data_IF_990374620174
#
_entry.id   IF_990374620174
#
_cell.length_a   1.000
_cell.length_b   1.000
_cell.length_c   1.000
_cell.angle_alpha   90.00
_cell.angle_beta   90.00
_cell.angle_gamma   90.00
#
_symmetry.space_group_name_H-M   'P 1'
#
loop_
_entity.id
_entity.type
_entity.pdbx_description
1 polymer ?
#
# COMPACT_ATOMS: atom_id res chain seq x y z
N UNK A 1 -6.83 -16.49 -17.46
CA UNK A 1 -7.79 -15.28 -16.75
C UNK A 1 -6.11 -14.56 -16.06
N UNK A 2 -6.22 -12.86 -16.52
CA UNK A 2 -4.73 -12.31 -15.74
C UNK A 2 -5.88 -11.59 -14.29
N UNK A 3 -5.10 -11.65 -13.44
CA UNK A 3 -4.96 -10.80 -12.27
C UNK A 3 -4.32 -9.36 -11.96
N UNK A 4 -5.13 -8.13 -11.59
CA UNK A 4 -4.46 -7.43 -12.11
C UNK A 4 -3.62 -7.17 -10.49
N UNK A 5 -2.28 -6.49 -10.95
CA UNK A 5 -0.96 -6.18 -9.41
C UNK A 5 -0.94 -5.16 -9.65
N UNK A 6 -1.47 -3.92 -8.71
CA UNK A 6 -0.93 -3.11 -8.87
C UNK A 6 0.31 -2.30 -7.65
N UNK A 7 0.90 -1.69 -7.97
CA UNK A 7 2.72 -1.57 -7.00
C UNK A 7 2.67 -0.18 -6.93
N UNK A 8 2.39 0.22 -5.44
CA UNK A 8 2.53 1.63 -5.29
C UNK A 8 4.28 2.47 -5.47
N UNK A 9 5.20 1.79 -4.91
CA UNK A 9 6.44 2.09 -5.47
C UNK A 9 7.44 1.39 -5.76
N UNK A 10 7.85 1.12 -7.06
CA UNK A 10 9.20 0.47 -7.00
C UNK A 10 10.55 1.36 -6.81
N UNK A 11 11.27 0.71 -5.80
CA UNK A 11 12.97 1.36 -6.32
C UNK A 11 13.84 -0.14 -5.96
N UNK A 12 15.02 0.12 -5.98
CA UNK A 12 16.01 -0.50 -6.50
C UNK A 12 16.21 -0.78 -4.88
N UNK A 13 16.00 -0.22 -3.84
CA UNK A 13 16.04 -0.70 -2.40
C UNK A 13 14.99 -2.10 -2.08
N UNK A 14 13.64 -1.75 -2.87
CA UNK A 14 12.51 -2.56 -2.79
C UNK A 14 12.40 -4.26 -3.49
N UNK A 15 13.20 -3.68 -4.42
CA UNK A 15 12.99 -4.67 -6.02
C UNK A 15 12.79 -5.95 -5.61
N UNK A 16 13.83 -6.58 -4.79
CA UNK A 16 13.57 -7.98 -4.17
C UNK A 16 12.59 -8.46 -4.01
N UNK A 17 12.30 -7.76 -2.51
CA UNK A 17 10.72 -8.11 -1.82
C UNK A 17 9.45 -7.60 -2.66
N UNK A 18 9.65 -6.95 -3.98
CA UNK A 18 8.45 -6.83 -4.62
C UNK A 18 8.47 -8.01 -5.53
N UNK A 19 10.12 -8.07 -5.87
CA UNK A 19 9.97 -9.53 -7.00
C UNK A 19 9.12 -10.79 -6.64
N UNK A 20 10.14 -10.73 -5.13
CA UNK A 20 9.27 -12.08 -4.20
C UNK A 20 8.19 -12.33 -3.97
N UNK A 21 7.54 -11.27 -3.78
CA UNK A 21 5.79 -10.96 -3.64
C UNK A 21 5.05 -11.06 -4.75
N UNK A 22 5.51 -10.68 -6.06
CA UNK A 22 5.03 -11.28 -7.53
C UNK A 22 5.22 -12.44 -7.20
N UNK A 23 6.23 -13.26 -7.26
CA UNK A 23 6.33 -15.03 -7.17
C UNK A 23 4.90 -15.83 -6.15
N UNK A 24 5.29 -15.16 -5.16
CA UNK A 24 4.10 -15.70 -4.31
C UNK A 24 3.04 -15.57 -4.60
N UNK A 25 2.37 -14.38 -5.42
CA UNK A 25 1.01 -13.98 -6.08
C UNK A 25 1.22 -15.07 -7.65
N UNK A 26 2.15 -14.71 -7.83
CA UNK A 26 2.06 -15.88 -9.66
C UNK A 26 1.26 -17.11 -9.01
N UNK A 27 2.04 -17.71 -8.05
CA UNK A 27 2.23 -18.67 -7.50
C UNK A 27 0.86 -19.34 -7.07
N UNK A 28 0.35 -18.56 -5.98
CA UNK A 28 -0.70 -18.28 -5.36
C UNK A 28 -2.06 -18.89 -6.42
N UNK A 29 -2.01 -17.86 -7.67
CA UNK A 29 -3.02 -17.99 -8.53
C UNK A 29 -3.19 -18.64 -9.81
N UNK A 30 -1.47 -19.32 -9.50
CA UNK A 30 -1.62 -19.85 -10.69
C UNK A 30 -1.18 -19.50 -12.12
N UNK A 31 -1.02 -18.28 -12.47
CA UNK A 31 -1.91 -17.36 -13.65
C UNK A 31 -0.95 -16.07 -13.87
N UNK A 32 -0.97 -15.80 -15.36
CA UNK A 32 0.06 -14.89 -15.47
C UNK A 32 -0.29 -13.33 -14.84
N UNK A 33 0.53 -12.94 -14.64
CA UNK A 33 0.25 -11.22 -13.94
C UNK A 33 -0.26 -10.25 -14.52
N UNK A 34 -1.07 -9.01 -14.52
CA UNK A 34 -1.17 -8.12 -15.65
C UNK A 34 -1.00 -6.78 -14.47
N UNK A 35 0.71 -6.86 -14.09
CA UNK A 35 1.62 -5.23 -13.37
C UNK A 35 1.20 -3.73 -13.66
N UNK A 36 0.74 -3.07 -12.47
CA UNK A 36 0.88 -1.96 -12.74
C UNK A 36 1.17 -1.26 -11.87
N UNK A 37 1.93 -0.03 -12.35
CA UNK A 37 3.17 0.50 -10.67
C UNK A 37 2.91 2.21 -10.85
N UNK A 38 2.51 3.02 -9.84
CA UNK A 38 2.77 3.98 -9.78
C UNK A 38 3.93 5.06 -10.07
N UNK A 39 4.74 4.83 -8.68
CA UNK A 39 6.14 4.90 -8.48
C UNK A 39 7.27 4.62 -8.41
N UNK A 40 8.03 4.70 -9.43
CA UNK A 40 8.76 3.58 -9.85
C UNK A 40 10.14 4.86 -10.20
N UNK A 41 11.40 4.24 -9.61
CA UNK A 41 12.89 4.51 -9.60
C UNK A 41 12.96 3.75 -11.52
N UNK A 42 13.60 4.81 -12.51
CA UNK A 42 13.57 4.76 -13.77
C UNK A 42 14.44 3.41 -13.81
N UNK A 43 16.03 3.04 -12.98
CA UNK A 43 16.65 1.97 -13.04
C UNK A 43 15.59 0.95 -12.83
N UNK A 44 15.01 1.24 -11.72
CA UNK A 44 14.00 -0.23 -11.04
C UNK A 44 12.93 -0.31 -12.02
N UNK A 45 12.23 0.45 -12.85
CA UNK A 45 10.94 0.27 -13.59
C UNK A 45 12.09 -0.38 -15.02
N UNK A 46 13.17 0.09 -15.35
CA UNK A 46 13.38 -0.69 -16.68
C UNK A 46 13.63 -2.32 -16.43
N UNK A 47 14.51 -2.73 -15.05
CA UNK A 47 14.85 -3.91 -14.67
C UNK A 47 13.06 -4.83 -14.39
N UNK A 48 12.21 -4.33 -13.90
CA UNK A 48 11.47 -4.88 -13.81
C UNK A 48 10.28 -5.66 -15.50
N UNK A 49 10.77 -4.29 -16.37
CA UNK A 49 10.28 -4.77 -17.56
C UNK A 49 10.77 -5.80 -18.26
N UNK A 50 12.14 -5.64 -18.08
CA UNK A 50 12.97 -6.76 -18.53
C UNK A 50 12.19 -7.91 -18.23
N UNK A 51 12.04 -8.39 -16.78
CA UNK A 51 11.91 -9.48 -16.19
C UNK A 51 10.49 -10.25 -16.18
N UNK A 52 9.45 -8.69 -16.70
CA UNK A 52 8.14 -9.07 -16.75
C UNK A 52 7.83 -9.92 -18.01
N UNK A 53 9.43 -9.40 -18.90
CA UNK A 53 8.90 -9.92 -20.30
C UNK A 53 9.43 -11.25 -20.37
N UNK A 54 10.57 -11.88 -19.43
CA UNK A 54 10.88 -13.18 -19.34
C UNK A 54 10.09 -13.91 -19.31
N UNK A 55 8.88 -13.44 -18.13
CA UNK A 55 7.93 -14.25 -17.75
C UNK A 55 6.43 -14.07 -18.29
N UNK A 56 6.75 -13.53 -19.19
CA UNK A 56 5.53 -13.34 -20.19
C UNK A 56 4.51 -12.35 -19.49
N UNK A 57 3.97 -11.93 -18.16
CA UNK A 57 3.68 -10.76 -17.42
C UNK A 57 3.60 -9.35 -18.17
N UNK A 58 2.08 -8.66 -18.17
CA UNK A 58 2.59 -7.30 -18.39
C UNK A 58 2.57 -6.73 -17.33
N UNK A 59 3.50 -5.25 -17.49
CA UNK A 59 3.93 -4.80 -16.82
C UNK A 59 3.64 -3.62 -17.63
N UNK A 60 2.61 -2.05 -16.89
CA UNK A 60 2.36 -0.79 -17.29
C UNK A 60 2.54 -0.26 -16.29
N UNK A 61 2.58 1.22 -16.81
CA UNK A 61 2.38 2.30 -15.50
C UNK A 61 0.84 2.90 -15.09
N UNK A 62 0.22 2.96 -14.04
CA UNK A 62 -0.88 3.00 -14.04
C UNK A 62 -1.01 4.82 -14.31
N UNK A 63 -1.67 4.72 -15.49
CA UNK A 63 -2.51 6.36 -15.40
C UNK A 63 -3.65 6.50 -15.26
N UNK A 64 -3.98 7.67 -14.46
CA UNK A 64 -5.34 7.86 -14.40
C UNK A 64 -5.15 9.26 -13.42
N UNK A 65 -6.16 10.36 -14.06
CA UNK A 65 -6.41 11.78 -13.41
C UNK A 65 -7.22 11.48 -11.78
N UNK A 66 -6.37 12.33 -10.98
CA UNK A 66 -7.29 12.66 -9.93
C UNK A 66 -8.51 12.88 -9.76
N UNK A 67 -9.07 13.55 -10.53
CA UNK A 67 -10.24 14.52 -10.56
C UNK A 67 -11.24 12.88 -11.72
N UNK A 68 -10.99 12.46 -12.05
CA UNK A 68 -11.49 11.19 -12.89
C UNK A 68 -12.30 10.21 -11.99
N UNK A 69 -11.86 9.98 -10.68
CA UNK A 69 -12.35 8.99 -9.43
C UNK A 69 -13.43 10.04 -9.55
N UNK A 70 -14.56 9.20 -9.10
CA UNK A 70 -15.76 9.45 -8.54
C UNK A 70 -15.96 8.29 -7.85
N UNK A 71 -16.93 8.60 -6.78
CA UNK A 71 -18.12 7.66 -5.89
C UNK A 71 -19.00 7.56 -6.68
N UNK A 72 -19.75 5.89 -6.75
CA UNK A 72 -20.47 5.86 -7.72
C UNK A 72 -21.99 5.98 -6.94
N UNK A 73 -21.70 6.17 -5.49
CA UNK A 73 -23.06 6.01 -4.66
C UNK A 73 -23.75 7.75 -4.80
N UNK A 74 -22.84 8.79 -4.47
CA UNK A 74 -23.17 10.14 -4.54
C UNK A 74 -22.30 11.32 -5.61
N UNK A 75 -21.92 10.27 -6.75
CA UNK A 75 -21.24 10.99 -7.96
C UNK A 75 -20.02 11.61 -7.41
N UNK A 76 -19.86 12.35 -5.74
CA UNK A 76 -18.72 13.16 -5.91
C UNK A 76 -17.00 12.69 -6.36
N UNK A 77 -16.25 13.59 -6.18
CA UNK A 77 -14.64 13.61 -6.47
C UNK A 77 -14.43 12.47 -4.53
N UNK A 78 -13.77 11.47 -5.29
CA UNK A 78 -13.26 10.31 -4.02
C UNK A 78 -12.41 10.85 -3.26
N UNK A 79 -11.58 12.18 -4.09
CA UNK A 79 -10.95 13.07 -2.97
C UNK A 79 -11.38 13.57 -1.73
N UNK A 80 -12.27 14.38 -2.19
CA UNK A 80 -13.12 15.03 -1.07
C UNK A 80 -13.68 14.10 -0.06
N UNK A 81 -14.16 13.16 -0.59
CA UNK A 81 -14.93 11.86 0.50
C UNK A 81 -13.76 11.46 1.16
N UNK A 82 -12.74 11.07 0.98
CA UNK A 82 -11.46 10.85 1.87
C UNK A 82 -11.35 11.87 2.38
N UNK A 83 -11.10 13.27 2.34
CA UNK A 83 -11.08 13.77 3.81
C UNK A 83 -12.20 14.23 4.73
N UNK A 84 -13.25 14.31 3.90
CA UNK A 84 -14.34 14.55 4.79
C UNK A 84 -15.27 13.48 5.10
N UNK A 85 -15.28 12.21 4.94
CA UNK A 85 -15.92 10.69 5.15
C UNK A 85 -15.12 9.78 5.95
N UNK A 86 -14.24 9.28 4.69
CA UNK A 86 -13.34 8.30 4.79
C UNK A 86 -12.52 7.95 6.11
N UNK A 87 -11.59 8.94 6.06
CA UNK A 87 -10.48 9.26 7.19
C UNK A 87 -11.31 9.53 8.23
N UNK A 88 -12.35 10.05 8.76
CA UNK A 88 -13.15 10.06 10.00
C UNK A 88 -13.51 8.86 10.23
N UNK A 89 -14.29 8.06 9.38
CA UNK A 89 -14.52 6.43 9.27
C UNK A 89 -13.67 6.06 9.98
N UNK A 90 -12.68 5.52 9.37
CA UNK A 90 -11.22 4.88 9.72
C UNK A 90 -10.70 5.42 11.25
N UNK A 91 -10.40 6.54 11.17
CA UNK A 91 -10.54 7.25 12.93
C UNK A 91 -11.00 6.75 13.83
N UNK A 92 -12.13 6.85 13.12
CA UNK A 92 -13.45 6.14 14.83
C UNK A 92 -13.09 4.42 15.06
N UNK A 93 -12.72 3.55 13.99
CA UNK A 93 -12.66 2.30 13.58
C UNK A 93 -11.39 2.39 14.62
N UNK A 94 -10.30 3.06 14.36
CA UNK A 94 -8.42 2.99 14.74
C UNK A 94 -8.75 3.72 16.33
N UNK A 95 -9.72 4.36 16.48
CA UNK A 95 -9.99 4.98 18.23
C UNK A 95 -10.65 3.44 18.63
N UNK A 96 -11.72 2.94 18.25
CA UNK A 96 -12.41 1.84 18.93
C UNK A 96 -11.47 0.73 19.01
N UNK A 97 -10.81 0.05 18.40
CA UNK A 97 -9.70 -0.93 18.28
C UNK A 97 -8.70 -0.54 19.53
N UNK A 98 -8.13 0.45 19.55
CA UNK A 98 -6.95 0.97 20.44
C UNK A 98 -7.96 1.57 21.53
N UNK A 99 -8.96 1.07 22.22
CA UNK A 99 -9.35 1.70 23.70
C UNK A 99 -8.30 0.72 24.80
N UNK A 100 -8.06 -0.12 24.31
CA UNK A 100 -7.55 -0.91 25.29
C UNK A 100 -6.19 -0.20 25.33
N UNK A 101 -5.37 0.83 25.14
CA UNK A 101 -4.02 1.20 24.86
C UNK A 101 -3.98 2.77 25.36
N UNK A 102 -5.31 3.05 25.72
CA UNK A 102 -5.59 4.50 26.36
C UNK A 102 -6.44 4.94 27.72
N UNK A 103 -6.05 5.47 29.08
CA UNK A 103 -7.05 5.72 29.61
C UNK A 103 -7.99 7.29 29.71
N UNK A 104 -9.18 7.15 30.13
CA UNK A 104 -10.38 7.97 30.18
C UNK A 104 -9.37 9.44 30.68
N UNK A 105 -8.28 9.83 30.83
CA UNK A 105 -7.57 10.75 31.40
C UNK A 105 -6.84 11.67 30.10
N UNK A 106 -6.69 10.39 29.26
CA UNK A 106 -5.85 10.85 27.67
C UNK A 106 -6.67 10.52 26.79
N UNK A 107 -8.12 10.50 26.63
CA UNK A 107 -8.57 10.23 25.56
C UNK A 107 -8.48 11.24 24.53
N UNK A 108 -8.74 13.02 24.84
CA UNK A 108 -9.18 13.91 24.06
C UNK A 108 -7.66 13.87 23.19
N UNK A 109 -6.25 13.86 24.42
CA UNK A 109 -4.96 13.88 23.28
C UNK A 109 -4.81 12.78 22.42
N UNK A 110 -5.59 11.31 22.72
CA UNK A 110 -5.16 10.75 22.00
C UNK A 110 -6.10 10.83 21.12
N UNK A 111 -7.03 11.72 20.91
CA UNK A 111 -8.41 11.93 19.93
C UNK A 111 -7.51 12.65 18.90
N UNK A 112 -6.57 13.79 19.21
CA UNK A 112 -6.31 14.96 18.83
C UNK A 112 -5.24 14.14 17.94
N UNK A 113 -4.17 13.41 18.76
CA UNK A 113 -3.06 13.00 17.76
C UNK A 113 -3.57 11.88 16.80
N UNK A 114 -4.85 11.21 16.73
CA UNK A 114 -5.42 10.56 15.92
C UNK A 114 -5.71 11.12 14.42
N UNK A 115 -6.57 12.64 14.78
CA UNK A 115 -7.15 13.49 14.03
C UNK A 115 -5.96 14.04 13.03
N UNK A 116 -4.69 14.51 13.92
CA UNK A 116 -4.05 14.86 12.87
C UNK A 116 -2.52 13.98 12.55
N UNK A 117 -2.61 12.58 12.90
CA UNK A 117 -1.63 11.65 11.82
C UNK A 117 -2.91 11.03 10.69
N UNK A 118 -4.31 10.79 10.90
CA UNK A 118 -4.95 10.41 9.77
C UNK A 118 -5.61 10.92 9.12
N UNK A 119 -6.73 12.12 9.65
CA UNK A 119 -7.18 13.05 8.63
C UNK A 119 -6.85 14.13 8.19
N UNK A 120 -5.81 14.68 8.58
CA UNK A 120 -5.31 15.64 7.81
C UNK A 120 -3.81 15.43 7.21
N UNK A 121 -3.70 14.26 7.06
CA UNK A 121 -2.64 13.68 5.70
C UNK A 121 -3.35 13.76 4.67
N UNK A 122 -1.91 14.21 3.41
CA UNK A 122 -2.41 14.23 2.60
C UNK A 122 -2.22 13.04 1.09
N UNK A 123 -2.92 13.19 0.55
CA UNK A 123 -3.32 11.60 -0.59
C UNK A 123 -1.89 11.57 -1.06
N UNK A 124 -1.07 12.65 -1.78
CA UNK A 124 0.15 12.72 -1.73
C UNK A 124 1.34 12.26 -1.04
N UNK A 125 1.16 12.18 0.16
CA UNK A 125 2.19 11.15 1.05
C UNK A 125 2.16 10.00 0.96
N UNK A 126 3.25 9.65 0.54
CA UNK A 126 3.96 8.30 1.04
C UNK A 126 3.22 7.78 2.51
N UNK A 127 2.96 6.55 2.08
CA UNK A 127 2.47 5.45 3.37
C UNK A 127 1.32 6.32 3.78
N UNK A 128 0.40 7.15 3.54
CA UNK A 128 -0.27 7.56 4.20
C UNK A 128 -1.48 7.06 4.09
N UNK A 129 -2.83 6.85 5.14
CA UNK A 129 -4.01 6.06 5.10
C UNK A 129 -4.56 7.05 3.43
N UNK A 130 -4.83 8.36 3.67
CA UNK A 130 -5.39 8.79 2.73
C UNK A 130 -4.78 8.60 1.38
N UNK A 131 -3.73 8.22 1.04
CA UNK A 131 -3.21 7.59 -0.17
C UNK A 131 -3.93 6.64 0.04
N UNK A 132 -3.66 5.36 0.46
CA UNK A 132 -4.03 4.28 0.47
C UNK A 132 -5.22 3.90 0.23
N UNK A 133 -6.54 4.28 0.68
CA UNK A 133 -7.51 4.62 0.52
C UNK A 133 -8.13 4.90 -0.74
N UNK A 134 -7.42 6.00 -1.17
CA UNK A 134 -7.34 6.51 -2.34
C UNK A 134 -7.04 5.79 -4.15
N UNK A 135 -6.24 5.03 -3.56
CA UNK A 135 -5.45 3.77 -4.51
C UNK A 135 -6.54 2.48 -4.53
N UNK A 136 -7.18 2.25 -3.67
CA UNK A 136 -7.88 1.29 -3.21
C UNK A 136 -9.27 1.84 -4.04
N UNK A 137 -9.59 2.82 -4.58
CA UNK A 137 -10.65 3.24 -5.10
C UNK A 137 -10.49 3.25 -6.86
N UNK A 138 -9.03 3.70 -6.89
CA UNK A 138 -8.37 3.96 -8.48
C UNK A 138 -8.99 2.49 -8.83
N UNK A 139 -8.68 1.71 -8.20
CA UNK A 139 -8.10 -0.21 -8.02
C UNK A 139 -9.75 -0.56 -8.69
N UNK A 140 -10.21 -0.30 -7.23
CA UNK A 140 -12.04 -1.09 -7.38
C UNK A 140 -12.44 -0.74 -9.27
N UNK A 141 -12.47 0.78 -9.78
CA UNK A 141 -12.92 1.52 -10.42
C UNK A 141 -12.36 0.86 -11.54
N UNK A 142 -11.12 0.74 -12.01
CA UNK A 142 -9.83 0.05 -13.05
C UNK A 142 -10.57 -1.49 -13.26
N UNK A 143 -11.00 -2.27 -11.88
CA UNK A 143 -11.28 -3.92 -11.79
C UNK A 143 -12.99 -3.49 -12.41
N UNK A 144 -14.06 -2.58 -12.24
CA UNK A 144 -15.09 -2.83 -12.60
C UNK A 144 -14.98 -2.11 -14.54
N UNK A 145 -14.43 -1.32 -14.69
CA UNK A 145 -14.09 -1.45 -16.10
C UNK A 145 -13.34 -2.45 -17.15
N UNK A 146 -12.79 -3.39 -16.20
CA UNK A 146 -12.08 -4.21 -16.79
C UNK A 146 -12.78 -5.70 -16.50
N UNK A 147 -13.98 -5.72 -15.98
CA UNK A 147 -14.66 -6.66 -15.67
C UNK A 147 -13.49 -7.76 -14.78
N UNK A 148 -12.95 -7.29 -13.45
CA UNK A 148 -12.22 -8.31 -12.88
C UNK A 148 -12.87 -8.40 -11.65
N UNK A 149 -12.94 -9.05 -10.80
CA UNK A 149 -13.46 -9.44 -9.63
C UNK A 149 -12.46 -9.35 -8.51
N UNK A 150 -11.64 -9.87 -8.62
CA UNK A 150 -10.07 -9.30 -7.55
C UNK A 150 -9.15 -8.82 -7.99
N UNK A 151 -8.66 -8.09 -7.47
CA UNK A 151 -7.19 -7.49 -7.51
C UNK A 151 -6.10 -7.72 -6.29
N UNK A 152 -4.66 -7.36 -6.33
CA UNK A 152 -3.77 -7.35 -5.39
C UNK A 152 -3.39 -5.56 -5.20
N UNK A 153 -3.04 -5.46 -4.42
CA UNK A 153 -2.17 -4.07 -3.64
C UNK A 153 -1.22 -4.01 -3.47
N UNK A 154 0.30 -4.20 -3.65
CA UNK A 154 0.98 -4.33 -2.87
C UNK A 154 2.25 -2.90 -2.75
N UNK A 155 2.07 -2.60 -1.24
CA UNK A 155 2.36 -1.69 -0.82
C UNK A 155 3.30 -1.38 0.06
N UNK A 156 3.83 -0.25 0.46
CA UNK A 156 5.12 -0.38 1.80
C UNK A 156 3.67 -0.34 3.01
N UNK A 157 4.86 -1.33 3.57
CA UNK A 157 4.41 -1.14 5.25
C UNK A 157 3.81 0.04 6.06
N UNK A 158 2.52 0.29 6.55
CA UNK A 158 2.20 1.38 6.86
C UNK A 158 1.53 1.61 8.49
N UNK A 159 1.22 1.97 9.28
CA UNK A 159 0.58 2.06 10.29
C UNK A 159 -0.68 1.59 10.34
N UNK A 160 -1.61 1.42 11.20
CA UNK A 160 -3.04 0.85 10.64
C UNK A 160 -3.19 -0.18 9.47
N UNK A 161 -2.79 -0.94 9.03
CA UNK A 161 -2.65 -1.91 7.96
C UNK A 161 -3.47 -3.11 8.11
N UNK A 162 -3.69 -3.43 8.96
CA UNK A 162 -5.08 -4.43 9.34
C UNK A 162 -6.29 -4.10 9.14
N UNK A 163 -6.57 -2.81 9.10
CA UNK A 163 -7.41 -2.00 9.42
C UNK A 163 -7.49 -1.84 8.08
N UNK A 164 -6.77 -1.04 7.18
CA UNK A 164 -6.63 -0.82 6.12
C UNK A 164 -6.98 -2.22 5.12
N UNK A 165 -6.64 -3.18 5.72
CA UNK A 165 -6.86 -4.58 4.74
C UNK A 165 -8.48 -5.24 4.89
N UNK A 166 -8.74 -4.60 6.14
CA UNK A 166 -10.37 -5.37 6.22
C UNK A 166 -11.11 -4.28 5.37
N UNK A 167 -10.84 -2.93 5.50
CA UNK A 167 -10.78 -1.72 4.23
C UNK A 167 -11.47 -2.15 2.88
N UNK A 168 -10.30 -2.81 2.43
CA UNK A 168 -9.82 -3.34 0.81
C UNK A 168 -10.45 -4.53 0.75
N UNK A 169 -10.43 -5.39 1.73
CA UNK A 169 -11.56 -6.53 1.34
C UNK A 169 -12.49 -6.37 1.18
N UNK A 170 -13.31 -5.05 1.45
CA UNK A 170 -14.83 -5.00 1.38
C UNK A 170 -15.12 -5.18 -0.03
N UNK A 171 -13.96 -4.47 -0.89
CA UNK A 171 -14.06 -4.13 -2.33
C UNK A 171 -13.64 -5.20 -3.16
N UNK A 172 -13.02 -6.36 -2.58
CA UNK A 172 -12.38 -7.37 -3.28
C UNK A 172 -11.10 -6.84 -3.50
N UNK A 173 -10.07 -6.21 -3.01
CA UNK A 173 -9.18 -5.84 -2.86
C UNK A 173 -8.03 -6.47 -1.88
N UNK A 174 -7.10 -7.67 -2.60
CA UNK A 174 -6.27 -7.88 -1.36
C UNK A 174 -5.13 -7.23 -1.00
N UNK A 175 -4.57 -6.25 -0.03
CA UNK A 175 -3.45 -5.77 0.09
C UNK A 175 -2.25 -6.73 0.48
N UNK A 176 -1.25 -5.89 -0.16
CA UNK A 176 0.21 -7.31 0.52
C UNK A 176 1.31 -5.81 0.50
N UNK A 177 1.59 -5.99 1.95
CA UNK A 177 2.97 -5.35 2.78
C UNK A 177 3.88 -5.33 2.62
N UNK A 178 5.01 -4.87 1.82
CA UNK A 178 6.18 -4.95 1.70
C UNK A 178 6.97 -3.89 3.03
N UNK A 179 8.09 -4.36 3.86
CA UNK A 179 8.55 -3.84 4.91
C UNK A 179 9.35 -2.84 4.56
N UNK A 180 9.30 -1.86 4.70
CA UNK A 180 10.38 -0.80 3.91
C UNK A 180 11.74 -0.87 4.82
N UNK A 181 13.25 -0.70 4.43
CA UNK A 181 13.83 -1.76 5.30
C UNK A 181 14.87 -0.17 4.74
N UNK A 182 14.76 0.31 6.33
CA UNK A 182 16.24 1.32 6.68
C UNK A 182 16.95 0.37 7.15
N UNK A 183 18.00 -0.01 6.21
CA UNK A 183 19.76 -0.56 6.66
C UNK A 183 20.54 0.70 7.56
N UNK A 184 19.62 1.62 7.52
CA UNK A 184 20.55 3.22 8.32
C UNK A 184 20.08 3.06 9.81
N UNK A 185 20.87 2.99 10.75
CA UNK A 185 20.52 3.54 12.44
C UNK A 185 21.33 4.53 12.39
N UNK A 186 20.24 5.26 13.08
CA UNK A 186 20.66 6.70 13.26
C UNK A 186 21.30 6.51 15.06
N UNK A 187 22.03 6.30 15.23
CA UNK A 187 23.19 6.08 16.42
C UNK A 187 24.39 7.51 16.36
N UNK A 188 24.08 8.34 17.52
CA UNK A 188 25.13 9.38 18.47
C UNK A 188 25.21 10.36 17.19
N UNK A 189 24.52 10.31 16.20
CA UNK A 189 24.92 11.86 15.01
C UNK A 189 25.67 11.34 13.93
N UNK A 190 25.67 10.12 13.67
CA UNK A 190 26.65 9.27 12.72
C UNK A 190 25.32 8.60 11.30
N UNK A 191 25.33 8.49 10.77
CA UNK A 191 24.98 7.66 9.79
C UNK A 191 25.42 6.32 9.67
N UNK A 192 25.20 5.17 10.08
CA UNK A 192 25.84 3.47 10.11
C UNK A 192 25.08 2.70 9.40
N UNK A 193 25.99 2.52 8.32
CA UNK A 193 25.27 0.90 7.74
C UNK A 193 25.28 -0.80 8.37
N UNK A 194 24.13 -0.91 8.82
CA UNK A 194 24.75 -2.05 9.66
C UNK A 194 24.71 -3.82 8.61
N UNK A 195 25.74 -3.99 7.91
CA UNK A 195 25.25 -5.40 7.18
C UNK A 195 24.87 -6.40 7.73
N UNK A 196 25.36 -7.00 9.04
CA UNK A 196 24.35 -7.83 9.78
C UNK A 196 23.11 -7.67 10.42
N UNK A 197 22.52 -6.38 10.24
CA UNK A 197 21.08 -6.01 10.72
C UNK A 197 20.41 -6.41 8.87
N UNK A 198 20.96 -5.85 7.90
CA UNK A 198 20.63 -6.22 6.95
C UNK A 198 20.49 -7.64 6.72
N UNK A 199 21.48 -8.99 6.76
CA UNK A 199 21.60 -10.34 6.50
C UNK A 199 20.35 -10.83 7.34
N UNK A 200 20.17 -9.94 8.53
CA UNK A 200 19.61 -11.28 9.25
C UNK A 200 17.97 -10.58 9.36
N UNK A 201 17.44 -9.34 8.87
CA UNK A 201 16.63 -8.98 8.66
C UNK A 201 15.74 -9.18 7.21
N UNK A 202 16.52 -9.56 6.27
CA UNK A 202 16.42 -9.89 5.34
C UNK A 202 15.96 -11.20 5.08
N UNK A 203 17.01 -11.90 5.79
CA UNK A 203 16.77 -13.56 5.65
C UNK A 203 15.07 -13.66 6.25
N UNK A 204 14.75 -13.27 8.11
CA UNK A 204 13.57 -13.42 8.70
C UNK A 204 12.19 -12.96 8.06
N UNK A 205 12.76 -11.98 6.75
CA UNK A 205 11.24 -11.83 5.82
C UNK A 205 10.92 -12.99 4.48
N UNK A 206 11.68 -13.76 4.33
CA UNK A 206 11.68 -15.00 3.75
C UNK A 206 11.31 -15.85 4.10
N UNK A 207 11.36 -16.35 5.59
CA UNK A 207 10.98 -17.37 6.37
C UNK A 207 10.19 -17.17 6.72
N UNK A 208 9.44 -16.10 6.72
CA UNK A 208 7.44 -15.52 7.91
C UNK A 208 7.82 -16.30 9.16
N UNK A 209 8.89 -16.30 10.07
CA UNK A 209 8.79 -15.85 11.31
C UNK A 209 9.25 -14.48 12.05
#
# INVERSE_FOLDING_TARGET
MTIPVYLENISLGNLGLVLFQLAKTSQKYSRKLSIFYIDGTYLAVQFMKSFCKLRGWGFSKLCFKLLDVREEETGDHTRLCISTDYLWKIKEIIRQDSQCLYTNKNDEAFHLFLEKSIVYENILTPRSLARTIYLIHVVRNKMKLQGKKEAVIILNDQPWGNVMEEYAQSFNVQLIYINHWYPIKWSEGVLQFSWSTFFNRWGRQFLNI
#
